data_IF_567848441665
#
_entry.id   IF_567848441665
#
_cell.length_a   1.000
_cell.length_b   1.000
_cell.length_c   1.000
_cell.angle_alpha   90.00
_cell.angle_beta   90.00
_cell.angle_gamma   90.00
#
_symmetry.space_group_name_H-M   'P 1'
#
loop_
_entity.id
_entity.type
_entity.pdbx_description
1 polymer ?
#
# COMPACT_ATOMS: atom_id res chain seq x y z
N UNK A 1 -25.21 16.62 13.32
CA UNK A 1 -25.74 17.07 11.85
C UNK A 1 -24.26 17.98 11.64
N UNK A 2 -22.87 17.88 11.76
CA UNK A 2 -21.70 18.32 11.12
C UNK A 2 -21.64 18.66 9.85
N UNK A 3 -21.62 19.40 9.10
CA UNK A 3 -21.58 19.92 7.81
C UNK A 3 -19.83 19.49 7.95
N UNK A 4 -19.78 19.40 6.19
CA UNK A 4 -17.89 19.32 5.95
C UNK A 4 -17.44 18.23 5.43
N UNK A 5 -17.82 17.45 4.13
CA UNK A 5 -16.87 17.13 2.94
C UNK A 5 -17.23 17.61 1.55
N UNK A 6 -16.99 18.79 1.44
CA UNK A 6 -16.95 19.98 0.49
C UNK A 6 -17.05 18.79 -0.66
N UNK A 7 -18.11 18.46 -1.85
CA UNK A 7 -18.26 17.50 -3.04
C UNK A 7 -17.03 18.01 -3.64
N UNK A 8 -16.49 16.37 -3.87
CA UNK A 8 -15.19 16.88 -4.69
C UNK A 8 -15.78 17.17 -6.30
N UNK A 9 -16.05 17.50 -7.35
CA UNK A 9 -16.51 17.84 -7.81
C UNK A 9 -16.17 16.75 -9.37
N UNK A 10 -16.91 16.26 -9.57
CA UNK A 10 -16.70 15.05 -10.56
C UNK A 10 -15.60 15.56 -12.03
N UNK A 11 -14.51 15.02 -12.13
CA UNK A 11 -13.93 16.12 -13.05
C UNK A 11 -12.48 16.81 -12.54
N UNK A 12 -12.71 16.90 -11.59
CA UNK A 12 -12.09 18.06 -10.89
C UNK A 12 -10.10 16.99 -11.22
N UNK A 13 -9.61 17.98 -10.82
CA UNK A 13 -7.84 17.22 -10.78
C UNK A 13 -7.83 16.51 -9.37
N UNK A 14 -7.97 16.76 -8.10
CA UNK A 14 -8.53 15.87 -6.65
C UNK A 14 -9.35 14.87 -7.22
N UNK A 15 -10.80 15.11 -7.97
CA UNK A 15 -11.21 13.53 -7.83
C UNK A 15 -10.55 12.83 -9.19
N UNK A 16 -9.94 12.97 -10.04
CA UNK A 16 -9.06 12.37 -11.21
C UNK A 16 -8.03 11.69 -10.36
N UNK A 17 -7.56 12.74 -9.71
CA UNK A 17 -5.78 11.96 -8.88
C UNK A 17 -6.47 10.98 -7.45
N UNK A 18 -7.76 11.19 -6.75
CA UNK A 18 -8.03 10.07 -6.14
C UNK A 18 -8.60 8.88 -6.19
N UNK A 19 -9.55 8.96 -7.94
CA UNK A 19 -9.92 7.95 -8.30
C UNK A 19 -8.58 6.90 -8.96
N UNK A 20 -7.20 7.76 -9.51
CA UNK A 20 -5.98 6.65 -10.19
C UNK A 20 -5.31 6.42 -8.74
N UNK A 21 -5.22 7.30 -7.83
CA UNK A 21 -4.64 6.96 -6.81
C UNK A 21 -5.35 5.67 -5.94
N UNK A 22 -6.44 5.50 -5.86
CA UNK A 22 -7.51 4.61 -5.18
C UNK A 22 -7.59 3.20 -5.94
N UNK A 23 -7.13 3.43 -7.44
CA UNK A 23 -6.96 2.27 -8.26
C UNK A 23 -5.64 1.54 -8.42
N UNK A 24 -4.24 2.47 -8.34
CA UNK A 24 -3.09 2.00 -8.02
C UNK A 24 -2.79 1.23 -6.36
N UNK A 25 -3.41 1.52 -5.63
CA UNK A 25 -3.32 0.82 -4.00
C UNK A 25 -4.16 -0.02 -4.14
N UNK A 26 -5.56 -0.67 -4.91
CA UNK A 26 -6.13 -1.55 -4.81
C UNK A 26 -4.93 -2.78 -5.59
N UNK A 27 -4.42 -2.12 -6.19
CA UNK A 27 -3.84 -2.90 -7.16
C UNK A 27 -2.06 -3.55 -6.71
N UNK A 28 -1.54 -2.50 -5.65
CA UNK A 28 -0.18 -3.18 -4.59
C UNK A 28 -1.13 -3.72 -3.38
N UNK A 29 -2.14 -3.61 -3.01
CA UNK A 29 -2.70 -3.97 -2.18
C UNK A 29 -3.06 -5.68 -2.00
N UNK A 30 -3.49 -5.75 -3.27
CA UNK A 30 -3.89 -7.26 -3.59
C UNK A 30 -2.16 -7.98 -4.14
N UNK A 31 -1.64 -7.33 -4.38
CA UNK A 31 -0.22 -7.69 -5.05
C UNK A 31 0.48 -8.35 -3.30
N UNK A 32 0.73 -7.53 -2.63
CA UNK A 32 1.06 -7.62 -1.31
C UNK A 32 -0.04 -8.98 -0.66
N UNK A 33 -0.78 -8.92 -0.38
CA UNK A 33 -1.89 -9.84 -0.18
C UNK A 33 -1.43 -11.18 -0.56
N UNK A 34 -1.25 -11.39 -2.21
CA UNK A 34 -0.58 -12.72 -2.75
C UNK A 34 0.90 -13.19 -2.74
N UNK A 35 1.47 -11.96 -2.09
CA UNK A 35 3.13 -12.33 -1.68
C UNK A 35 3.42 -13.18 -0.69
N UNK A 36 2.38 -12.10 0.63
CA UNK A 36 2.18 -12.60 1.62
C UNK A 36 1.79 -14.20 1.83
N UNK A 37 0.27 -13.94 1.02
CA UNK A 37 -0.08 -15.35 1.37
C UNK A 37 0.72 -16.46 0.63
N UNK A 38 1.44 -16.11 0.07
CA UNK A 38 1.94 -17.67 -0.43
C UNK A 38 3.07 -18.07 0.27
N UNK A 39 4.34 -16.45 0.38
CA UNK A 39 5.56 -16.65 0.81
C UNK A 39 5.56 -16.15 2.71
N UNK A 40 5.65 -17.17 3.55
CA UNK A 40 5.50 -17.04 4.90
C UNK A 40 7.08 -16.36 5.21
N UNK A 41 7.63 -16.19 4.77
CA UNK A 41 9.31 -14.94 4.97
C UNK A 41 8.74 -13.93 4.98
N UNK A 42 7.34 -13.10 4.05
CA UNK A 42 7.08 -11.81 4.15
C UNK A 42 5.97 -11.54 5.21
N UNK A 43 5.93 -12.41 6.15
CA UNK A 43 4.07 -11.95 7.20
C UNK A 43 5.13 -11.05 8.25
N UNK A 44 4.84 -10.10 8.53
CA UNK A 44 5.05 -9.17 9.46
C UNK A 44 5.53 -9.79 11.13
N UNK A 45 5.04 -10.79 11.18
CA UNK A 45 5.27 -11.63 12.71
C UNK A 45 7.02 -12.36 12.20
N UNK A 46 6.99 -12.29 11.32
CA UNK A 46 8.54 -12.53 10.44
C UNK A 46 9.55 -11.72 10.00
N UNK A 47 9.55 -10.23 10.48
CA UNK A 47 10.08 -9.35 10.19
C UNK A 47 11.25 -10.21 9.62
N UNK A 48 11.43 -9.92 8.17
CA UNK A 48 12.75 -10.27 7.51
C UNK A 48 13.87 -9.27 8.34
N UNK A 49 14.66 -9.57 9.69
CA UNK A 49 15.66 -9.67 9.96
C UNK A 49 17.19 -9.39 9.20
N UNK A 50 17.11 -9.05 7.99
CA UNK A 50 17.87 -8.54 7.13
C UNK A 50 18.28 -6.72 6.66
N UNK A 51 19.47 -6.50 6.26
CA UNK A 51 19.00 -5.68 6.01
C UNK A 51 18.35 -5.36 4.55
N UNK A 52 18.02 -3.60 4.60
CA UNK A 52 17.77 -3.61 3.23
C UNK A 52 17.66 -3.95 1.91
N UNK A 53 18.97 -4.13 1.98
CA UNK A 53 19.47 -4.45 0.84
C UNK A 53 19.61 -6.34 0.55
N UNK A 54 19.34 -7.10 1.54
CA UNK A 54 19.42 -8.29 1.62
C UNK A 54 17.54 -8.63 1.49
N UNK A 55 16.59 -7.87 2.23
CA UNK A 55 15.92 -8.05 2.30
C UNK A 55 14.57 -7.52 0.99
N UNK A 56 15.30 -6.60 0.16
CA UNK A 56 14.98 -6.27 -1.36
C UNK A 56 14.76 -7.69 -2.40
N UNK A 57 16.48 -7.93 -2.17
CA UNK A 57 16.51 -9.23 -3.00
C UNK A 57 15.90 -10.36 -2.49
N UNK A 58 15.34 -10.74 -1.20
CA UNK A 58 14.05 -11.54 -1.03
C UNK A 58 12.91 -11.16 -1.93
N UNK A 59 12.30 -10.35 -1.32
CA UNK A 59 11.33 -9.69 -1.84
C UNK A 59 11.01 -9.55 -3.53
N UNK A 60 12.46 -9.99 -4.57
CA UNK A 60 12.37 -9.42 -5.35
C UNK A 60 12.52 -10.88 -6.16
N UNK A 61 13.39 -12.16 -5.20
CA UNK A 61 13.04 -13.57 -5.55
C UNK A 61 11.43 -13.95 -5.90
N UNK A 62 10.79 -13.52 -4.42
CA UNK A 62 9.12 -14.23 -3.95
C UNK A 62 8.12 -13.22 -5.45
N UNK A 63 8.77 -12.30 -6.19
CA UNK A 63 7.96 -11.54 -7.16
C UNK A 63 8.53 -12.48 -8.05
N UNK A 64 9.04 -13.17 -8.42
CA UNK A 64 9.78 -13.83 -9.83
C UNK A 64 9.09 -15.24 -9.59
N UNK A 65 9.07 -15.59 -8.16
CA UNK A 65 8.51 -17.22 -7.87
C UNK A 65 6.93 -16.98 -8.13
N UNK A 66 6.41 -15.51 -7.60
CA UNK A 66 4.45 -15.80 -7.83
C UNK A 66 4.33 -15.52 -9.40
N UNK A 67 5.03 -14.84 -10.00
CA UNK A 67 5.06 -14.62 -11.53
C UNK A 67 4.87 -16.21 -11.97
N UNK A 68 6.00 -17.17 -11.51
CA UNK A 68 6.11 -18.02 -12.18
C UNK A 68 4.84 -19.16 -12.10
N UNK A 69 4.40 -19.09 -10.67
CA UNK A 69 3.16 -19.52 -10.12
C UNK A 69 1.73 -19.42 -10.59
N UNK A 70 1.74 -17.57 -11.29
CA UNK A 70 0.79 -17.35 -11.49
C UNK A 70 0.96 -18.31 -12.97
N UNK A 71 1.71 -18.12 -13.76
CA UNK A 71 1.75 -17.93 -14.98
C UNK A 71 1.43 -19.69 -15.38
N UNK A 72 1.99 -20.36 -14.03
CA UNK A 72 1.68 -22.08 -14.06
C UNK A 72 0.14 -22.46 -13.67
N UNK A 73 -0.60 -21.60 -13.61
CA UNK A 73 -1.68 -21.84 -12.54
C UNK A 73 -1.58 -22.48 -11.07
N UNK A 74 -0.21 -22.29 -10.70
CA UNK A 74 -0.33 -23.18 -9.33
C UNK A 74 -0.97 -22.64 -8.24
N UNK A 75 -1.73 -23.81 -7.48
CA UNK A 75 -3.11 -23.30 -6.40
C UNK A 75 -2.21 -22.66 -5.37
N UNK A 76 -2.42 -21.48 -4.94
CA UNK A 76 -2.50 -21.01 -3.43
C UNK A 76 -2.97 -22.73 -2.17
N UNK A 77 -2.01 -22.92 -1.63
CA UNK A 77 -1.86 -23.64 -0.93
C UNK A 77 -2.94 -23.77 0.49
N UNK A 78 -3.74 -24.26 1.30
CA UNK A 78 -4.55 -24.05 2.15
C UNK A 78 -3.81 -22.78 2.28
N UNK A 79 -4.90 -22.07 2.21
CA UNK A 79 -5.79 -20.70 3.45
C UNK A 79 -5.25 -20.81 4.88
N UNK A 80 -4.29 -20.51 5.32
CA UNK A 80 -4.03 -20.14 6.52
C UNK A 80 -4.89 -19.14 6.63
N UNK A 81 -5.98 -18.89 7.39
CA UNK A 81 -6.46 -17.27 7.61
C UNK A 81 -5.26 -16.55 7.65
N UNK A 82 -5.55 -15.06 6.73
CA UNK A 82 -5.05 -14.30 6.97
C UNK A 82 -5.61 -13.66 7.99
N UNK A 83 -5.15 -13.67 9.90
CA UNK A 83 -5.58 -13.15 10.68
C UNK A 83 -4.53 -11.75 10.46
N UNK A 84 -4.00 -11.67 9.38
CA UNK A 84 -3.61 -10.30 8.91
C UNK A 84 -4.59 -9.06 9.64
N UNK A 85 -5.87 -8.91 9.44
CA UNK A 85 -6.30 -7.93 10.32
C UNK A 85 -5.78 -7.86 11.86
N UNK A 86 -4.77 -8.63 12.44
CA UNK A 86 -3.46 -7.41 12.90
C UNK A 86 -2.78 -6.63 12.30
N UNK A 87 -3.91 -5.62 12.36
CA UNK A 87 -3.76 -4.31 12.72
C UNK A 87 -2.16 -3.58 12.24
N UNK A 88 -2.53 -2.50 10.92
CA UNK A 88 -1.66 -1.60 11.32
C UNK A 88 -1.47 -1.18 12.95
N UNK A 89 -0.07 -1.73 13.18
CA UNK A 89 0.56 -1.55 14.39
C UNK A 89 0.64 0.28 14.49
N UNK A 90 -0.33 0.61 14.20
CA UNK A 90 -0.13 1.95 15.09
C UNK A 90 0.26 1.73 16.58
N UNK A 91 1.84 2.25 16.26
CA UNK A 91 2.83 2.23 17.78
C UNK A 91 2.12 3.37 18.34
N UNK A 92 1.42 3.16 19.39
CA UNK A 92 0.74 4.00 20.27
C UNK A 92 1.83 5.10 20.71
N UNK A 93 2.55 4.70 20.79
CA UNK A 93 3.62 5.77 21.01
C UNK A 93 4.24 6.69 20.04
N UNK A 94 3.66 6.58 18.93
CA UNK A 94 4.02 7.69 17.65
C UNK A 94 3.90 9.38 18.32
N UNK A 95 4.41 10.23 18.83
CA UNK A 95 4.42 11.16 19.39
C UNK A 95 3.29 12.49 18.15
N UNK A 96 2.08 12.73 18.49
CA UNK A 96 1.08 12.84 17.75
C UNK A 96 1.83 14.24 16.76
N UNK A 97 2.84 14.92 17.08
CA UNK A 97 4.17 15.64 15.91
C UNK A 97 4.68 14.67 14.87
N UNK A 98 5.09 13.40 14.91
CA UNK A 98 5.80 12.54 14.08
C UNK A 98 4.29 11.93 13.12
N UNK A 99 2.96 11.82 13.40
CA UNK A 99 2.01 11.78 13.24
C UNK A 99 1.24 12.76 12.24
N UNK A 100 1.81 13.97 12.42
CA UNK A 100 1.23 15.74 11.78
C UNK A 100 1.89 15.64 11.03
N UNK A 101 3.31 15.36 11.35
CA UNK A 101 4.57 15.72 9.90
C UNK A 101 4.23 14.89 8.84
N UNK A 102 3.90 13.59 8.95
CA UNK A 102 3.85 12.60 8.05
C UNK A 102 2.78 13.23 6.96
N UNK A 103 1.29 13.28 7.80
CA UNK A 103 0.22 13.92 7.41
C UNK A 103 0.41 14.96 6.46
N UNK A 104 1.11 15.93 6.91
CA UNK A 104 1.56 17.10 6.20
C UNK A 104 2.58 16.93 5.09
N UNK A 105 3.31 15.73 5.15
CA UNK A 105 4.46 15.50 4.04
C UNK A 105 3.31 14.36 2.98
N UNK A 106 2.56 13.74 3.36
CA UNK A 106 1.30 13.61 2.55
C UNK A 106 0.47 14.33 1.22
N UNK A 107 0.18 15.31 2.38
CA UNK A 107 -0.86 16.27 1.42
C UNK A 107 -0.02 17.16 0.54
N UNK A 108 1.34 17.75 1.00
CA UNK A 108 2.08 18.48 -0.12
C UNK A 108 2.82 17.49 -1.31
N UNK A 109 3.27 15.98 -0.74
CA UNK A 109 3.26 14.99 -2.53
C UNK A 109 1.66 15.16 -3.28
N UNK A 110 1.13 14.75 -2.71
CA UNK A 110 -0.57 15.17 -3.13
C UNK A 110 -0.68 16.09 -3.87
N UNK A 111 0.09 17.87 -3.30
CA UNK A 111 -0.71 18.71 -4.37
C UNK A 111 0.30 19.22 -5.28
N UNK A 112 1.59 18.63 -5.15
CA UNK A 112 2.36 18.83 -6.20
C UNK A 112 1.89 17.67 -7.50
N UNK A 113 1.39 16.61 -6.96
CA UNK A 113 0.72 16.15 -8.05
C UNK A 113 -0.41 16.19 -8.48
N UNK A 114 -1.12 16.94 -8.05
CA UNK A 114 -2.64 17.25 -8.52
C UNK A 114 -2.20 18.18 -9.28
N UNK A 115 -1.13 19.33 -9.44
CA UNK A 115 -0.40 20.55 -9.86
C UNK A 115 0.31 20.54 -11.33
N UNK A 116 1.37 18.84 -11.20
CA UNK A 116 1.63 19.00 -11.85
C UNK A 116 1.41 17.19 -13.01
N UNK A 117 0.30 16.77 -12.61
CA UNK A 117 0.15 15.93 -13.52
C UNK A 117 -1.38 15.36 -13.67
N UNK A 118 -2.51 16.03 -12.93
CA UNK A 118 -3.97 16.21 -12.86
C UNK A 118 -4.53 17.58 -13.31
N UNK A 119 -4.01 18.83 -13.73
CA UNK A 119 -3.86 19.65 -14.14
C UNK A 119 -4.03 20.14 -15.41
N UNK A 120 -4.96 20.30 -16.09
CA UNK A 120 -5.01 20.70 -17.97
C UNK A 120 -3.99 21.95 -17.90
N UNK A 121 -2.84 22.04 -18.84
CA UNK A 121 -2.38 23.29 -19.07
C UNK A 121 -3.71 23.86 -20.90
#
# INVERSE_FOLDING_TARGET
MSSIEGEINAGSPESLYNSTHSSTRNVIERCNGLLKGRFRCLLKHRVLHYSPEKASRIINACAVLLNMCIKENVPLYDEIPLNDQLEMDMNENQHPERLGNLLAGGRRVRDRLLRTRFTIN
#
